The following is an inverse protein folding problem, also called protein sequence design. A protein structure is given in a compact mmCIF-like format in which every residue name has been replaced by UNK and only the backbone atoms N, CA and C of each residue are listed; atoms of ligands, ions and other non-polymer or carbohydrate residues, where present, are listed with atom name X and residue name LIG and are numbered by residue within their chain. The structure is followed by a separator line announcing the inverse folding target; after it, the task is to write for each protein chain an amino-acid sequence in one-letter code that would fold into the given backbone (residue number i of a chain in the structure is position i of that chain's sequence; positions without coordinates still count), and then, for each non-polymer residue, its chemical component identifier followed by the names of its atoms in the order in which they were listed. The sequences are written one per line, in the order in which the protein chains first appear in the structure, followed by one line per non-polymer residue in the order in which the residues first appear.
data_IF_244552301495
#
_entry.id   IF_244552301495
#
_cell.length_a   1.000
_cell.length_b   1.000
_cell.length_c   1.000
_cell.angle_alpha   90.00
_cell.angle_beta   90.00
_cell.angle_gamma   90.00
#
_symmetry.space_group_name_H-M   'P 1'
#
loop_
_entity.id
_entity.type
_entity.pdbx_description
1 polymer ?
#
# COMPACT_ATOMS: atom_id res chain seq x y z
N UNK A 1 2.81 -40.44 -18.41
CA UNK A 1 1.87 -39.46 -17.77
C UNK A 1 2.20 -39.74 -16.05
N UNK A 2 2.91 -37.98 -15.75
CA UNK A 2 3.28 -37.80 -14.85
C UNK A 2 2.16 -36.99 -14.10
N UNK A 3 1.97 -37.93 -12.42
CA UNK A 3 0.94 -36.85 -12.16
C UNK A 3 1.02 -35.53 -11.54
N UNK A 4 0.26 -34.91 -11.52
CA UNK A 4 1.05 -33.51 -10.87
C UNK A 4 0.49 -33.61 -9.40
N UNK A 5 1.37 -33.57 -8.42
CA UNK A 5 1.15 -33.93 -7.21
C UNK A 5 0.33 -32.73 -6.50
N UNK A 6 -1.44 -32.43 -6.53
CA UNK A 6 -1.48 -31.53 -6.11
C UNK A 6 -1.77 -31.24 -4.65
N UNK A 7 -0.73 -30.94 -3.97
CA UNK A 7 -0.44 -30.68 -2.57
C UNK A 7 -1.14 -29.90 -1.87
N UNK A 8 -2.16 -30.65 -1.21
CA UNK A 8 -3.29 -30.64 -0.42
C UNK A 8 -2.97 -29.54 0.84
N UNK A 9 -3.18 -28.02 0.73
CA UNK A 9 -2.91 -27.07 1.82
C UNK A 9 -3.26 -27.76 2.80
N UNK A 10 -1.93 -27.54 3.92
CA UNK A 10 -2.96 -28.14 5.05
C UNK A 10 -3.33 -27.16 6.13
N UNK A 11 -4.89 -27.20 6.58
CA UNK A 11 -5.56 -26.13 7.26
C UNK A 11 -5.03 -25.60 8.20
N UNK A 12 -4.94 -25.68 9.08
CA UNK A 12 -3.12 -25.41 9.96
C UNK A 12 -2.53 -24.09 9.71
N UNK A 13 -1.59 -24.99 8.86
CA UNK A 13 -0.35 -23.92 8.19
C UNK A 13 -1.31 -22.45 7.22
N UNK A 14 -2.97 -22.78 6.41
CA UNK A 14 -3.26 -21.88 6.05
C UNK A 14 -3.76 -20.86 7.42
N UNK A 15 -4.37 -21.77 7.99
CA UNK A 15 -4.89 -20.65 9.40
C UNK A 15 -4.19 -19.69 10.05
N UNK A 16 -2.48 -20.25 10.16
CA UNK A 16 -1.68 -19.57 10.61
C UNK A 16 -1.15 -18.55 10.07
N UNK A 17 -0.83 -18.85 8.46
CA UNK A 17 -0.50 -17.65 7.61
C UNK A 17 -1.49 -16.53 7.71
N UNK A 18 -2.96 -16.64 7.60
CA UNK A 18 -3.77 -16.51 7.48
C UNK A 18 -3.66 -14.87 8.29
N UNK A 19 -3.38 -15.75 9.95
CA UNK A 19 -3.63 -14.72 11.10
C UNK A 19 -1.79 -14.31 11.15
N UNK A 20 -1.19 -14.45 10.54
CA UNK A 20 -0.08 -13.79 10.30
C UNK A 20 -0.10 -12.33 9.71
N UNK A 21 -0.84 -11.92 8.69
CA UNK A 21 -1.20 -10.89 8.15
C UNK A 21 -2.28 -9.98 8.54
N UNK A 22 -1.17 -8.85 8.22
CA UNK A 22 -2.53 -7.36 8.86
C UNK A 22 -2.62 -6.39 7.26
N UNK A 23 -3.99 -6.36 6.68
CA UNK A 23 -4.05 -5.86 5.83
C UNK A 23 -4.61 -4.43 6.28
N UNK A 24 -4.76 -3.13 5.66
CA UNK A 24 -5.08 -2.11 6.22
C UNK A 24 -4.63 -0.61 4.89
N UNK A 25 -5.28 0.35 4.46
CA UNK A 25 -5.27 1.48 4.41
C UNK A 25 -5.34 2.57 4.76
N UNK A 26 -4.71 3.29 4.40
CA UNK A 26 -4.53 4.94 5.31
C UNK A 26 -4.93 5.76 4.37
N UNK A 27 -6.10 6.42 4.76
CA UNK A 27 -7.14 7.43 4.10
C UNK A 27 -7.03 8.71 5.36
N UNK A 28 -6.90 9.69 4.22
CA UNK A 28 -7.39 10.77 5.42
C UNK A 28 -7.30 11.98 3.71
N UNK A 29 -7.56 13.18 4.56
CA UNK A 29 -7.68 14.00 3.07
C UNK A 29 -6.15 15.17 3.16
N UNK A 30 -5.79 15.58 1.28
CA UNK A 30 -5.15 15.92 0.94
C UNK A 30 -3.97 16.79 2.27
N UNK A 31 -2.72 16.39 1.91
CA UNK A 31 -1.41 17.10 3.16
C UNK A 31 -1.83 16.79 4.52
N UNK A 32 -2.76 16.03 5.08
CA UNK A 32 -2.88 15.18 6.62
C UNK A 32 -1.44 14.51 6.87
N UNK A 33 -0.50 14.47 5.88
CA UNK A 33 0.60 13.13 6.09
C UNK A 33 0.31 11.99 5.95
N UNK A 34 -0.23 11.38 4.88
CA UNK A 34 -0.42 10.08 4.53
C UNK A 34 1.05 9.25 4.41
N UNK A 35 1.79 10.21 3.46
CA UNK A 35 2.98 9.59 3.23
C UNK A 35 3.89 9.42 3.94
N UNK A 36 3.95 10.49 4.92
CA UNK A 36 5.16 10.67 6.10
C UNK A 36 4.91 9.68 7.01
N UNK A 37 3.62 9.24 7.22
CA UNK A 37 3.11 8.03 8.27
C UNK A 37 3.35 7.01 7.41
N UNK A 38 3.27 6.33 6.19
CA UNK A 38 3.32 5.31 5.50
C UNK A 38 5.15 5.22 5.34
N UNK A 39 5.85 6.49 5.10
CA UNK A 39 7.10 5.73 5.11
C UNK A 39 8.00 5.92 6.69
N UNK A 40 6.92 6.10 7.56
CA UNK A 40 7.69 5.73 9.18
C UNK A 40 7.22 4.67 9.44
N UNK A 41 6.10 4.01 9.16
CA UNK A 41 5.53 2.68 9.16
C UNK A 41 6.86 1.46 8.17
N UNK A 42 7.10 1.75 7.17
CA UNK A 42 8.42 1.14 6.77
C UNK A 42 9.45 0.90 7.69
N UNK A 43 10.15 2.13 7.93
CA UNK A 43 11.46 2.29 8.64
C UNK A 43 10.98 1.39 10.15
N UNK A 44 9.88 1.15 10.72
CA UNK A 44 9.62 0.70 11.52
C UNK A 44 9.58 -0.99 11.62
N UNK A 45 9.27 -1.10 10.09
CA UNK A 45 9.30 -2.60 9.14
C UNK A 45 10.76 -3.50 9.05
N UNK A 46 11.69 -2.37 8.89
CA UNK A 46 13.03 -2.47 8.91
C UNK A 46 13.07 -2.03 7.21
N UNK A 47 12.28 -2.00 6.61
CA UNK A 47 11.96 -1.61 4.91
C UNK A 47 12.36 -0.34 4.33
N UNK A 48 13.79 -0.44 4.40
CA UNK A 48 14.57 1.08 4.42
C UNK A 48 14.72 1.20 3.02
N UNK A 49 14.74 -0.08 2.55
CA UNK A 49 14.75 0.29 0.84
C UNK A 49 12.87 0.90 0.10
N UNK A 50 12.14 0.55 0.52
CA UNK A 50 10.68 0.80 0.25
C UNK A 50 10.77 2.47 1.22
N UNK A 51 10.97 2.45 2.46
CA UNK A 51 10.95 3.57 2.67
C UNK A 51 11.45 4.72 1.50
N UNK A 52 12.79 4.40 1.09
CA UNK A 52 13.65 5.40 0.52
C UNK A 52 12.88 5.81 -0.39
N UNK A 53 12.37 4.81 -1.46
CA UNK A 53 11.66 4.72 -2.78
C UNK A 53 9.85 5.92 -2.79
N UNK A 54 9.66 5.39 -1.76
CA UNK A 54 8.24 6.08 -1.12
C UNK A 54 8.76 7.80 -1.32
N UNK A 55 9.98 7.99 -0.26
CA UNK A 55 10.63 9.50 -0.24
C UNK A 55 10.98 10.18 -1.61
N UNK A 56 11.58 9.29 -2.24
CA UNK A 56 11.99 9.74 -3.83
C UNK A 56 10.97 10.11 -4.75
N UNK A 57 9.51 9.13 -4.30
CA UNK A 57 8.27 9.17 -5.19
C UNK A 57 7.85 11.22 -4.89
N UNK A 58 8.02 11.20 -3.55
CA UNK A 58 7.22 12.06 -3.10
C UNK A 58 8.02 13.17 -3.94
N UNK A 59 10.05 13.50 -3.64
CA UNK A 59 10.45 14.34 -4.46
C UNK A 59 10.13 14.65 -5.68
N UNK A 60 10.23 13.68 -6.48
CA UNK A 60 9.49 13.69 -7.68
C UNK A 60 8.37 13.62 -8.42
N UNK A 61 7.19 13.53 -7.52
CA UNK A 61 5.92 14.47 -7.96
C UNK A 61 6.29 16.34 -8.05
N UNK A 62 7.41 16.73 -7.84
CA UNK A 62 7.72 18.06 -7.91
C UNK A 62 8.31 18.40 -9.54
N UNK A 63 8.77 17.02 -10.31
CA UNK A 63 9.59 16.89 -11.43
C UNK A 63 8.11 16.42 -12.49
N UNK A 64 7.82 17.38 -13.52
CA UNK A 64 7.18 17.73 -14.26
C UNK A 64 6.95 16.37 -15.30
N UNK A 65 5.60 15.50 -14.97
CA UNK A 65 4.91 14.66 -15.65
C UNK A 65 4.08 15.26 -16.63
N UNK A 66 3.11 14.72 -17.57
CA UNK A 66 1.81 15.33 -18.36
C UNK A 66 1.16 14.81 -17.65
N UNK A 67 1.06 13.45 -16.82
CA UNK A 67 0.33 12.81 -15.55
C UNK A 67 0.23 13.76 -14.64
N UNK A 68 1.28 14.27 -14.16
CA UNK A 68 1.01 14.87 -12.99
C UNK A 68 0.81 15.98 -12.89
N UNK A 69 0.66 16.79 -14.33
CA UNK A 69 -0.40 17.94 -14.67
C UNK A 69 -2.01 17.58 -14.31
N UNK A 70 -2.16 16.12 -14.97
CA UNK A 70 -3.68 16.09 -14.78
C UNK A 70 -4.15 15.68 -13.38
N UNK A 71 -3.32 14.91 -12.53
CA UNK A 71 -3.53 14.51 -10.60
C UNK A 71 -3.76 15.73 -10.44
N UNK A 72 -2.26 16.88 -10.59
CA UNK A 72 -2.77 18.42 -10.32
C UNK A 72 -3.94 19.40 -10.48
N UNK A 73 -4.27 19.20 -11.68
CA UNK A 73 -5.51 19.81 -12.41
C UNK A 73 -6.98 19.22 -11.50
N UNK A 74 -7.03 18.23 -11.35
CA UNK A 74 -8.37 16.86 -10.54
C UNK A 74 -8.32 17.48 -9.22
N UNK A 75 -6.73 17.18 -8.89
CA UNK A 75 -6.59 17.40 -6.82
C UNK A 75 -6.50 15.90 -6.12
N UNK A 76 -6.15 14.90 -7.43
CA UNK A 76 -6.13 13.60 -7.16
C UNK A 76 -5.07 12.69 -7.11
N UNK A 77 -4.49 12.07 -6.16
CA UNK A 77 -3.69 10.73 -6.99
C UNK A 77 -3.89 9.64 -7.44
N UNK A 78 -4.07 9.17 -8.53
CA UNK A 78 -4.66 8.49 -9.47
C UNK A 78 -3.93 7.07 -9.18
N UNK A 79 -2.94 6.54 -8.08
CA UNK A 79 -2.33 5.26 -8.24
C UNK A 79 -2.11 5.07 -6.61
N UNK A 80 -3.11 3.58 -6.34
CA UNK A 80 -3.00 3.27 -5.20
C UNK A 80 -1.58 1.81 -4.95
N UNK A 81 -0.75 2.17 -4.16
CA UNK A 81 0.33 1.59 -4.04
C UNK A 81 0.23 0.78 -2.93
N UNK A 82 0.19 -1.18 -3.20
CA UNK A 82 0.62 -2.14 -2.21
C UNK A 82 1.84 -2.27 -1.83
N UNK A 83 2.10 -1.85 -0.37
CA UNK A 83 3.55 -1.76 0.14
C UNK A 83 3.16 -3.28 1.27
N UNK A 84 4.22 -4.24 1.45
CA UNK A 84 4.39 -5.13 2.08
C UNK A 84 5.79 -5.61 2.98
N UNK A 85 5.68 -5.65 4.04
CA UNK A 85 6.76 -5.08 5.21
C UNK A 85 6.33 -6.12 6.49
N UNK A 86 7.30 -6.89 7.15
CA UNK A 86 7.48 -7.34 8.51
C UNK A 86 6.91 -6.36 9.72
N UNK A 87 6.80 -6.66 10.72
CA UNK A 87 6.38 -5.74 11.74
C UNK A 87 6.13 -6.62 13.17
N UNK A 88 6.91 -7.21 14.16
CA UNK A 88 6.35 -8.21 15.46
C UNK A 88 5.93 -9.21 14.54
N UNK A 89 6.67 -9.80 14.28
CA UNK A 89 6.07 -11.37 14.28
C UNK A 89 4.50 -11.64 12.95
N UNK A 90 4.56 -10.15 12.49
CA UNK A 90 3.20 -9.83 11.47
C UNK A 90 4.09 -9.17 10.05
N UNK A 91 2.95 -9.85 8.92
CA UNK A 91 3.22 -9.22 7.48
C UNK A 91 2.16 -8.12 7.28
N UNK A 92 2.46 -7.08 7.72
CA UNK A 92 1.51 -5.99 7.12
C UNK A 92 1.63 -5.71 5.19
N UNK A 93 0.09 -5.68 5.25
CA UNK A 93 0.02 -5.04 3.64
C UNK A 93 -0.84 -3.95 3.71
N UNK A 94 0.11 -3.03 3.57
CA UNK A 94 -0.29 -1.08 3.28
C UNK A 94 -0.73 -0.85 1.93
N UNK A 95 -2.40 -0.91 1.87
CA UNK A 95 -2.37 -0.02 0.65
C UNK A 95 -2.85 1.62 0.77
N UNK A 96 -1.50 2.21 0.21
CA UNK A 96 -1.44 3.83 0.58
C UNK A 96 -2.21 3.66 -0.52
N UNK A 97 -3.10 4.77 0.11
CA UNK A 97 -4.11 5.85 -0.97
C UNK A 97 -3.56 6.90 -0.90
N UNK A 98 -4.20 7.65 -2.14
CA UNK A 98 -4.02 8.74 -2.64
C UNK A 98 -4.57 10.25 -1.66
N UNK A 99 -4.14 11.16 -1.60
CA UNK A 99 -4.96 12.42 -1.28
C UNK A 99 -6.09 12.77 -1.67
N UNK A 100 -7.23 12.18 -1.07
CA UNK A 100 -8.59 12.27 -1.22
C UNK A 100 -8.82 13.86 -0.93
N UNK A 101 -9.35 14.56 -2.12
CA UNK A 101 -9.85 16.04 -2.25
C UNK A 101 -11.11 16.04 -1.85
N UNK A 102 -12.22 15.16 -2.77
CA UNK A 102 -13.39 14.85 -2.67
C UNK A 102 -13.79 13.24 -2.74
N UNK A 103 -14.28 12.91 -1.88
CA UNK A 103 -14.15 11.16 -1.54
C UNK A 103 -14.71 10.20 -3.20
N UNK A 104 -14.06 9.72 -3.79
CA UNK A 104 -14.40 8.85 -4.77
C UNK A 104 -14.42 7.52 -4.85
N UNK A 105 -15.03 6.89 -5.78
CA UNK A 105 -15.29 5.53 -6.02
C UNK A 105 -14.03 4.33 -6.13
N UNK A 106 -13.05 5.16 -6.38
CA UNK A 106 -11.31 3.82 -5.80
C UNK A 106 -11.16 3.66 -4.68
N UNK A 107 -11.63 4.54 -3.86
CA UNK A 107 -11.67 4.85 -2.14
C UNK A 107 -12.46 3.28 -1.74
N UNK A 108 -13.36 3.67 -2.11
CA UNK A 108 -14.69 2.66 -1.96
C UNK A 108 -13.75 1.13 -2.44
N UNK A 109 -13.58 0.97 -3.32
CA UNK A 109 -12.90 -0.57 -3.77
C UNK A 109 -11.14 -0.78 -3.39
N UNK A 110 -10.67 0.49 -2.81
CA UNK A 110 -9.89 -0.13 -2.01
C UNK A 110 -9.76 -0.86 -0.49
N UNK A 111 -11.16 0.05 0.26
CA UNK A 111 -11.77 -0.42 1.41
C UNK A 111 -12.41 -1.56 1.42
N UNK A 112 -12.67 -1.71 0.19
CA UNK A 112 -13.60 -3.45 0.08
C UNK A 112 -12.15 -4.41 -0.53
N UNK A 113 -11.42 -3.97 -0.43
CA UNK A 113 -9.60 -5.54 -0.76
C UNK A 113 -9.23 -5.15 0.70
N UNK A 114 -9.35 -4.41 2.04
CA UNK A 114 -8.90 -4.61 3.11
C UNK A 114 -9.93 -5.40 4.35
#
# INVERSE_FOLDING_TARGET
MSQETTTAINPETLKKQVNARRTFAIISHPDAGKTTLTEKLLLYGNAIHLAGSVRARRNQRTATSDWMKMEQERGISITSTVLQFPYKERIINLLDTPGHQDFSEDTYRTLTAA
#
